data_IF_795625143539
#
_entry.id   IF_795625143539
#
_cell.length_a   1.000
_cell.length_b   1.000
_cell.length_c   1.000
_cell.angle_alpha   90.00
_cell.angle_beta   90.00
_cell.angle_gamma   90.00
#
_symmetry.space_group_name_H-M   'P 1'
#
loop_
_entity.id
_entity.type
_entity.pdbx_description
1 polymer ?
#
# COMPACT_ATOMS: atom_id res chain seq x y z
N UNK A 1 24.40 12.68 11.82
CA UNK A 1 24.74 11.80 12.93
C UNK A 1 25.68 10.96 12.24
N UNK A 2 26.63 10.71 13.37
CA UNK A 2 27.54 9.57 13.15
C UNK A 2 26.70 7.88 12.90
N UNK A 3 26.26 7.24 12.44
CA UNK A 3 25.82 5.89 12.66
C UNK A 3 26.99 5.12 13.24
N UNK A 4 26.21 4.44 14.21
CA UNK A 4 27.34 3.66 15.06
C UNK A 4 27.65 2.19 14.25
N UNK A 5 28.43 2.14 13.96
CA UNK A 5 29.04 1.05 12.91
C UNK A 5 28.50 -0.23 13.30
N UNK A 6 27.51 -0.67 14.15
CA UNK A 6 27.15 -1.82 14.85
C UNK A 6 25.96 -2.05 14.57
N UNK A 7 25.04 -0.38 14.19
CA UNK A 7 23.68 -0.85 13.76
C UNK A 7 22.95 -1.44 12.95
N UNK A 8 21.76 -2.18 13.19
CA UNK A 8 21.57 -3.20 12.09
C UNK A 8 20.68 -2.23 10.98
N UNK A 9 21.27 -2.36 9.63
CA UNK A 9 20.79 -2.11 8.56
C UNK A 9 19.24 -1.84 8.47
N UNK A 10 18.92 -0.44 8.69
CA UNK A 10 16.92 -0.14 8.55
C UNK A 10 16.56 -0.26 6.87
N UNK A 11 15.89 -1.26 6.58
CA UNK A 11 15.37 -1.99 5.46
C UNK A 11 13.84 -0.17 5.33
N UNK A 12 13.95 -0.15 4.63
CA UNK A 12 12.46 0.96 4.10
C UNK A 12 11.46 0.33 3.50
N UNK A 13 10.48 0.38 3.97
CA UNK A 13 8.92 0.15 3.09
C UNK A 13 8.55 1.20 2.17
N UNK A 14 7.92 0.53 1.04
CA UNK A 14 7.34 1.34 0.08
C UNK A 14 6.23 0.58 -0.36
N UNK A 15 6.22 1.47 -1.83
CA UNK A 15 5.08 0.86 -2.73
C UNK A 15 6.02 0.69 -4.14
N UNK A 16 5.32 -0.05 -5.01
CA UNK A 16 5.63 -0.49 -6.02
C UNK A 16 4.73 -0.55 -7.04
N UNK A 17 4.76 0.30 -8.37
CA UNK A 17 3.55 -0.20 -9.18
C UNK A 17 4.90 -0.95 -10.13
N UNK A 18 3.63 -1.82 -10.26
CA UNK A 18 4.49 -2.75 -11.83
C UNK A 18 3.05 -3.04 -12.70
N UNK A 19 3.23 -3.00 -13.84
CA UNK A 19 2.18 -3.50 -14.95
C UNK A 19 1.49 -5.12 -14.67
N UNK A 20 0.60 -4.62 -14.47
CA UNK A 20 -0.39 -6.03 -14.54
C UNK A 20 -0.05 -7.48 -15.36
N UNK A 21 0.18 -6.87 -16.47
CA UNK A 21 0.24 -8.06 -18.01
C UNK A 21 1.35 -8.54 -17.95
N UNK A 22 2.64 -7.76 -17.66
CA UNK A 22 4.30 -8.00 -17.89
C UNK A 22 4.87 -8.34 -16.40
N UNK A 23 4.38 -7.82 -15.61
CA UNK A 23 4.80 -8.13 -14.24
C UNK A 23 5.82 -6.85 -14.08
N UNK A 24 6.13 -6.06 -14.95
CA UNK A 24 7.32 -5.01 -15.24
C UNK A 24 7.46 -4.01 -13.99
N UNK A 25 8.09 -3.78 -13.41
CA UNK A 25 8.71 -2.56 -12.40
C UNK A 25 8.30 -1.41 -13.14
N UNK A 26 7.53 -0.22 -12.75
CA UNK A 26 7.51 0.90 -13.61
C UNK A 26 7.86 2.05 -12.20
N UNK A 27 7.67 2.10 -10.85
CA UNK A 27 7.84 2.68 -10.46
C UNK A 27 8.16 2.35 -8.90
N UNK A 28 9.18 2.90 -8.14
CA UNK A 28 9.78 2.08 -6.34
C UNK A 28 9.54 3.36 -5.88
N UNK A 29 8.50 3.99 -4.59
CA UNK A 29 8.45 5.02 -3.55
C UNK A 29 8.77 4.13 -2.39
N UNK A 30 9.91 4.62 -1.95
CA UNK A 30 10.52 4.45 -0.78
C UNK A 30 9.91 5.39 0.06
N UNK A 31 9.31 5.43 1.57
CA UNK A 31 9.17 5.57 2.48
C UNK A 31 10.21 6.60 3.07
N UNK A 32 10.48 7.70 3.06
CA UNK A 32 11.63 8.72 3.76
C UNK A 32 11.94 7.83 4.85
N UNK A 33 11.09 7.91 5.84
CA UNK A 33 11.35 7.21 7.43
C UNK A 33 10.30 6.33 7.39
N UNK A 34 10.33 5.40 8.41
CA UNK A 34 9.87 3.77 8.46
C UNK A 34 8.26 4.50 9.49
N UNK A 35 7.19 4.63 9.60
CA UNK A 35 6.59 4.81 10.45
C UNK A 35 6.77 3.85 11.67
N UNK A 36 6.22 4.16 13.34
CA UNK A 36 6.26 3.91 14.42
C UNK A 36 5.34 2.62 14.53
N UNK A 37 3.92 2.55 13.86
CA UNK A 37 2.80 2.73 13.78
C UNK A 37 2.06 1.80 12.45
N UNK A 38 1.62 0.57 12.47
CA UNK A 38 0.97 0.30 11.02
C UNK A 38 -0.03 -0.36 11.41
N UNK A 39 -1.56 0.25 11.29
CA UNK A 39 -2.92 -0.65 11.68
C UNK A 39 -3.21 -1.41 10.32
N UNK A 40 -3.78 -2.24 10.80
CA UNK A 40 -4.53 -3.30 10.15
C UNK A 40 -5.70 -4.14 10.63
N UNK A 41 -7.15 -3.73 9.67
CA UNK A 41 -8.56 -4.42 10.00
C UNK A 41 -8.43 -5.33 9.11
N UNK A 42 -9.09 -6.24 9.63
CA UNK A 42 -9.78 -7.57 9.06
C UNK A 42 -11.29 -7.56 9.02
N UNK A 43 -11.80 -7.27 7.66
CA UNK A 43 -13.57 -7.36 8.03
C UNK A 43 -14.07 -8.86 7.57
N UNK A 44 -14.00 -9.50 8.56
CA UNK A 44 -14.77 -10.99 7.78
C UNK A 44 -15.91 -10.79 6.81
N UNK A 45 -15.94 -11.64 5.53
CA UNK A 45 -16.77 -11.75 5.00
C UNK A 45 -17.52 -13.32 5.17
N UNK A 46 -18.58 -12.72 6.27
CA UNK A 46 -19.68 -13.66 6.15
C UNK A 46 -20.99 -14.10 5.57
N UNK A 47 -21.68 -14.83 5.89
CA UNK A 47 -22.97 -15.13 5.08
C UNK A 47 -23.99 -14.65 6.18
N UNK A 48 -24.86 -13.49 5.51
CA UNK A 48 -25.98 -13.40 6.24
C UNK A 48 -26.01 -11.71 7.13
N UNK A 49 -25.91 -10.93 6.45
CA UNK A 49 -26.06 -9.15 6.60
C UNK A 49 -27.98 -9.39 6.34
N UNK A 50 -28.57 -9.95 5.38
CA UNK A 50 -29.83 -10.33 5.88
C UNK A 50 -30.28 -11.63 5.45
N UNK A 51 -31.08 -11.64 6.99
CA UNK A 51 -32.09 -13.17 6.57
C UNK A 51 -31.55 -14.54 7.32
N UNK A 52 -31.05 -14.56 8.89
CA UNK A 52 -31.80 -16.10 9.09
C UNK A 52 -31.58 -16.99 8.95
N UNK A 53 -30.43 -17.88 8.88
CA UNK A 53 -29.95 -19.13 9.10
C UNK A 53 -28.90 -19.74 10.03
N UNK A 54 -28.96 -20.04 11.42
CA UNK A 54 -28.44 -20.28 12.48
C UNK A 54 -27.18 -21.52 12.21
N UNK A 55 -26.89 -22.41 10.92
CA UNK A 55 -26.21 -23.07 10.32
C UNK A 55 -24.92 -22.58 9.44
N UNK A 56 -24.68 -20.92 9.47
CA UNK A 56 -23.83 -20.17 8.54
C UNK A 56 -23.27 -19.75 9.25
N UNK A 57 -23.03 -19.36 10.57
CA UNK A 57 -22.52 -18.79 11.61
C UNK A 57 -20.11 -18.88 11.44
N UNK A 58 -20.16 -19.95 11.27
CA UNK A 58 -19.07 -20.37 10.89
C UNK A 58 -18.51 -20.42 9.30
N UNK A 59 -19.42 -20.12 8.56
CA UNK A 59 -19.37 -20.63 7.03
C UNK A 59 -18.55 -18.89 6.16
N UNK A 60 -17.21 -18.79 6.23
CA UNK A 60 -16.18 -17.76 5.34
C UNK A 60 -16.86 -17.82 3.76
N UNK A 61 -17.17 -16.71 3.39
CA UNK A 61 -16.94 -16.55 1.95
C UNK A 61 -16.02 -16.49 0.97
N UNK A 62 -14.82 -16.05 1.62
CA UNK A 62 -13.99 -15.70 0.80
C UNK A 62 -12.82 -15.15 1.69
N UNK A 63 -11.77 -14.56 1.27
CA UNK A 63 -10.91 -14.06 2.44
C UNK A 63 -11.30 -12.66 2.84
N UNK A 64 -10.91 -12.08 3.72
CA UNK A 64 -11.46 -11.06 4.62
C UNK A 64 -10.97 -9.64 4.21
N UNK A 65 -11.55 -9.07 3.71
CA UNK A 65 -11.53 -7.47 3.44
C UNK A 65 -10.60 -6.69 4.48
N UNK A 66 -9.00 -6.73 3.92
CA UNK A 66 -7.79 -6.18 4.70
C UNK A 66 -7.75 -4.82 4.34
N UNK A 67 -7.54 -4.03 5.28
CA UNK A 67 -7.44 -2.69 5.27
C UNK A 67 -5.80 -2.06 5.91
N UNK A 68 -5.03 -1.57 5.42
CA UNK A 68 -4.23 -1.06 5.77
C UNK A 68 -3.96 0.37 5.81
N UNK A 69 -3.57 0.70 7.04
CA UNK A 69 -3.22 2.50 7.31
C UNK A 69 -1.87 2.63 7.95
N UNK A 70 -1.67 3.80 7.52
CA UNK A 70 -0.15 3.86 7.98
C UNK A 70 -0.14 5.77 7.44
N UNK A 71 0.92 6.15 8.59
CA UNK A 71 1.13 7.77 8.39
C UNK A 71 2.61 7.70 8.50
N UNK A 72 3.23 8.54 7.09
CA UNK A 72 4.30 8.37 6.61
C UNK A 72 4.86 9.84 6.87
N UNK A 73 5.87 10.52 6.83
CA UNK A 73 6.66 11.44 7.15
C UNK A 73 8.19 11.94 6.02
N UNK A 74 7.58 13.32 5.92
CA UNK A 74 8.47 13.60 4.28
C UNK A 74 9.22 14.85 5.08
N UNK A 75 10.32 15.20 4.59
CA UNK A 75 11.03 16.43 5.43
C UNK A 75 12.25 15.97 4.82
N UNK A 76 12.29 18.05 4.15
CA UNK A 76 14.08 18.48 3.36
C UNK A 76 14.56 18.98 4.22
N UNK A 77 14.44 19.41 5.46
CA UNK A 77 15.35 19.56 6.63
C UNK A 77 16.70 19.48 6.35
N UNK A 78 17.09 18.13 6.46
CA UNK A 78 18.84 17.66 6.06
C UNK A 78 19.14 17.97 4.73
N UNK A 79 17.97 18.08 3.74
CA UNK A 79 19.17 18.06 2.13
C UNK A 79 18.74 19.36 2.43
N UNK A 80 17.78 20.56 2.97
CA UNK A 80 18.35 21.98 3.23
C UNK A 80 19.89 22.75 3.45
N UNK A 81 19.99 22.19 4.09
CA UNK A 81 21.34 21.71 5.18
C UNK A 81 22.42 22.03 4.08
N UNK A 82 22.56 20.66 2.94
CA UNK A 82 23.16 20.67 1.97
C UNK A 82 22.66 21.34 0.64
N UNK A 83 22.55 22.38 0.32
CA UNK A 83 21.65 23.16 -0.92
C UNK A 83 22.41 22.75 -2.13
N UNK A 84 24.08 23.29 -2.01
CA UNK A 84 24.82 22.17 -3.50
C UNK A 84 24.51 20.55 -3.68
N UNK A 85 24.53 20.05 -3.05
CA UNK A 85 23.89 18.36 -2.92
C UNK A 85 22.43 18.22 -3.34
N UNK A 86 21.70 19.23 -3.12
CA UNK A 86 20.00 18.95 -2.54
C UNK A 86 19.22 19.61 -3.73
N UNK A 87 19.55 20.42 -4.83
CA UNK A 87 19.06 21.38 -5.42
C UNK A 87 17.69 21.51 -5.96
N UNK A 88 16.65 20.31 -5.77
CA UNK A 88 15.99 19.96 -6.27
C UNK A 88 14.77 19.89 -4.80
N UNK A 89 15.41 20.30 -3.60
CA UNK A 89 15.03 20.26 -2.42
C UNK A 89 15.01 21.75 -2.19
N UNK A 90 15.81 22.33 -2.47
CA UNK A 90 16.02 23.99 -2.39
C UNK A 90 15.25 24.95 -3.45
N UNK A 91 14.80 24.37 -4.93
CA UNK A 91 13.92 24.70 -5.78
C UNK A 91 11.96 24.36 -5.78
N UNK A 92 11.72 23.10 -5.65
CA UNK A 92 10.44 22.78 -5.24
C UNK A 92 10.56 22.10 -3.85
N UNK A 93 11.59 21.89 -2.75
CA UNK A 93 10.73 21.25 -1.68
C UNK A 93 10.28 20.15 -1.80
N UNK A 94 9.53 19.07 -0.87
CA UNK A 94 9.35 18.20 -1.05
C UNK A 94 7.97 17.89 -2.24
N UNK A 95 7.58 18.76 -3.06
CA UNK A 95 6.64 18.49 -3.99
C UNK A 95 6.94 17.16 -4.92
N UNK A 96 8.34 16.88 -5.03
CA UNK A 96 8.33 15.61 -6.58
C UNK A 96 8.04 14.25 -5.86
N UNK A 97 8.26 14.12 -3.93
CA UNK A 97 8.57 13.13 -3.19
C UNK A 97 6.39 12.52 -3.14
N UNK A 98 5.84 14.12 -2.87
CA UNK A 98 4.18 13.95 -2.73
C UNK A 98 3.68 13.74 -4.17
N UNK A 99 4.20 14.62 -5.27
CA UNK A 99 3.36 13.86 -6.64
C UNK A 99 4.11 12.85 -7.36
N UNK A 100 5.15 11.94 -6.51
CA UNK A 100 4.92 10.28 -6.80
C UNK A 100 4.17 10.04 -6.06
N UNK A 101 3.86 9.55 -5.18
CA UNK A 101 2.48 9.56 -4.46
C UNK A 101 1.15 9.81 -5.03
N UNK A 102 0.77 11.12 -5.40
CA UNK A 102 -0.45 11.30 -6.11
C UNK A 102 -0.56 10.90 -6.84
N UNK A 103 0.21 10.86 -8.17
CA UNK A 103 0.24 10.68 -9.34
C UNK A 103 0.08 8.71 -9.80
N UNK A 104 -0.04 8.11 -8.57
CA UNK A 104 -0.81 6.81 -8.60
C UNK A 104 -2.29 6.94 -8.44
N UNK A 105 -2.34 7.73 -7.71
CA UNK A 105 -4.13 7.71 -8.17
C UNK A 105 -4.89 8.66 -9.00
N UNK A 106 -3.86 8.87 -10.78
CA UNK A 106 -4.29 9.45 -11.71
C UNK A 106 -3.95 8.48 -12.58
N UNK A 107 -4.64 8.68 -13.67
CA UNK A 107 -4.27 8.21 -14.72
C UNK A 107 -3.23 9.00 -15.66
N UNK A 108 -2.38 8.36 -16.17
CA UNK A 108 -0.78 9.05 -17.14
C UNK A 108 -1.99 10.32 -18.07
N UNK A 109 -1.49 10.93 -17.85
CA UNK A 109 -2.34 12.77 -18.95
C UNK A 109 -1.85 12.43 -19.74
N UNK A 110 -0.64 11.49 -20.37
CA UNK A 110 -0.70 10.96 -21.86
C UNK A 110 -1.78 10.12 -23.01
N UNK A 111 -2.61 9.58 -21.65
CA UNK A 111 -4.25 8.67 -21.79
C UNK A 111 -5.03 9.11 -22.06
N UNK A 112 -5.16 10.37 -21.30
CA UNK A 112 -6.18 11.28 -21.07
C UNK A 112 -6.01 11.83 -22.43
N UNK A 113 -5.51 12.24 -22.94
CA UNK A 113 -4.51 13.03 -24.02
C UNK A 113 -5.17 12.35 -25.32
N UNK A 114 -4.78 10.95 -25.71
CA UNK A 114 -5.06 9.84 -26.29
C UNK A 114 -6.71 9.61 -26.39
N UNK A 115 -7.39 9.64 -25.27
CA UNK A 115 -8.61 8.72 -25.30
C UNK A 115 -9.70 10.23 -25.12
N UNK A 116 -8.87 11.53 -25.24
CA UNK A 116 -9.82 12.90 -25.57
C UNK A 116 -9.85 13.04 -27.25
N UNK A 117 -8.85 12.52 -27.97
CA UNK A 117 -8.54 12.57 -29.60
C UNK A 117 -9.57 11.14 -30.30
N UNK A 118 -9.69 10.51 -29.39
CA UNK A 118 -10.27 9.05 -29.86
C UNK A 118 -11.62 9.53 -29.90
N UNK A 119 -12.15 9.70 -28.70
CA UNK A 119 -13.46 10.69 -28.72
C UNK A 119 -13.96 11.42 -29.42
N UNK A 120 -12.99 12.48 -29.99
CA UNK A 120 -13.24 13.25 -31.20
C UNK A 120 -12.94 13.40 -32.39
N UNK A 121 -12.39 11.79 -32.69
CA UNK A 121 -12.52 10.89 -33.64
C UNK A 121 -13.82 9.50 -34.10
N UNK A 122 -14.84 9.85 -33.00
CA UNK A 122 -15.94 9.36 -32.92
C UNK A 122 -15.57 7.95 -32.51
N UNK A 123 -14.96 7.55 -31.57
CA UNK A 123 -14.05 6.25 -31.47
C UNK A 123 -14.47 6.55 -30.22
N UNK A 124 -15.41 6.14 -29.30
CA UNK A 124 -15.44 5.33 -27.88
C UNK A 124 -15.14 4.26 -27.63
N UNK A 125 -13.32 4.07 -27.19
CA UNK A 125 -13.15 2.74 -26.59
C UNK A 125 -14.37 2.64 -24.98
N UNK A 126 -15.23 2.29 -24.84
CA UNK A 126 -15.87 1.76 -23.29
C UNK A 126 -15.04 0.81 -22.60
N UNK A 127 -14.12 0.05 -23.01
CA UNK A 127 -13.17 -0.70 -21.70
C UNK A 127 -12.40 -0.09 -21.22
N UNK A 128 -12.59 0.68 -19.83
CA UNK A 128 -11.88 0.84 -18.71
C UNK A 128 -10.70 0.29 -18.82
N UNK A 129 -9.57 1.02 -19.08
CA UNK A 129 -8.10 0.81 -19.00
C UNK A 129 -7.63 0.35 -17.50
N UNK A 130 -7.20 -0.94 -17.37
CA UNK A 130 -6.63 -1.68 -16.62
C UNK A 130 -5.07 -0.43 -15.84
N UNK A 131 -5.71 -0.17 -14.66
CA UNK A 131 -4.36 0.88 -13.75
C UNK A 131 -2.81 0.06 -13.53
N UNK A 132 -1.99 0.60 -13.48
CA UNK A 132 -0.43 0.03 -12.50
C UNK A 132 -0.86 -0.81 -11.37
N UNK A 133 -0.76 -1.82 -11.29
CA UNK A 133 -0.76 -2.58 -9.95
C UNK A 133 0.19 -2.11 -8.80
N UNK A 134 -0.48 -1.51 -7.57
CA UNK A 134 0.21 -1.18 -6.63
C UNK A 134 0.56 -2.35 -5.76
N UNK A 135 1.84 -2.49 -4.94
CA UNK A 135 2.43 -3.48 -4.33
C UNK A 135 3.02 -2.58 -2.96
N UNK A 136 2.36 -2.87 -1.94
CA UNK A 136 2.57 -2.22 -0.72
C UNK A 136 4.10 -3.77 -0.07
N UNK A 137 4.98 -2.70 0.20
CA UNK A 137 5.69 -3.73 0.74
C UNK A 137 6.71 -2.78 1.70
N UNK A 138 6.42 -4.04 2.99
CA UNK A 138 7.02 -3.64 4.26
C UNK A 138 7.76 -4.47 4.67
N UNK A 139 8.07 -5.60 4.05
CA UNK A 139 9.31 -6.55 4.74
C UNK A 139 8.98 -7.88 3.44
N UNK A 140 10.29 -8.25 3.19
CA UNK A 140 10.72 -9.82 2.91
C UNK A 140 9.23 -10.74 3.04
N UNK A 141 9.05 -10.91 3.73
CA UNK A 141 7.58 -11.96 3.60
C UNK A 141 6.26 -10.63 3.97
N UNK A 142 5.91 -9.88 3.71
CA UNK A 142 4.96 -8.85 3.41
C UNK A 142 5.41 -8.29 2.17
N UNK A 143 4.40 -8.40 1.11
CA UNK A 143 4.02 -7.97 -0.35
C UNK A 143 2.66 -8.35 -0.63
N UNK A 144 2.37 -6.64 -1.08
CA UNK A 144 0.56 -7.16 -0.93
C UNK A 144 0.08 -6.56 -1.96
N UNK A 145 -0.30 -7.06 -2.96
CA UNK A 145 -1.44 -6.33 -4.05
C UNK A 145 -2.30 -5.21 -3.15
N UNK A 146 -2.47 -3.94 -3.35
CA UNK A 146 -3.22 -3.15 -3.11
C UNK A 146 -4.22 -1.89 -3.90
N UNK A 147 -4.66 -1.71 -3.24
CA UNK A 147 -5.58 -0.31 -3.86
C UNK A 147 -5.36 0.59 -3.05
N UNK A 148 -4.99 2.15 -3.01
CA UNK A 148 -5.41 3.31 -2.36
C UNK A 148 -6.59 3.16 -2.49
N UNK A 149 -7.42 3.49 -1.18
CA UNK A 149 -8.28 3.99 -0.77
C UNK A 149 -8.41 5.51 -0.13
N UNK A 150 -7.77 5.76 0.41
CA UNK A 150 -7.64 6.78 0.86
C UNK A 150 -6.15 7.84 1.11
N UNK A 151 -6.11 9.16 0.70
CA UNK A 151 -5.11 9.28 0.47
C UNK A 151 -5.35 10.91 0.99
N UNK A 152 -4.28 11.52 2.39
CA UNK A 152 -4.34 12.67 2.63
C UNK A 152 -2.68 13.20 2.96
N UNK A 153 -2.37 14.57 2.80
CA UNK A 153 -1.44 15.25 3.08
C UNK A 153 -1.61 16.48 3.44
N UNK A 154 -0.95 16.70 5.11
CA UNK A 154 -0.63 17.69 5.64
C UNK A 154 0.40 18.67 5.52
N UNK A 155 0.74 19.65 5.03
CA UNK A 155 2.07 19.99 4.57
C UNK A 155 2.27 21.04 5.75
N UNK A 156 3.08 21.34 5.85
CA UNK A 156 3.71 22.10 7.18
C UNK A 156 5.38 22.49 6.57
N UNK A 157 5.63 24.35 7.39
CA UNK A 157 7.00 24.58 7.13
C UNK A 157 6.87 24.89 5.68
N UNK A 158 6.88 26.04 5.58
CA UNK A 158 7.18 26.65 4.01
C UNK A 158 8.47 27.20 3.88
N UNK A 159 8.94 27.30 2.65
CA UNK A 159 10.20 28.17 2.23
C UNK A 159 9.24 30.02 1.96
N UNK A 160 10.12 30.58 1.81
CA UNK A 160 9.84 31.98 0.85
C UNK A 160 8.83 31.96 -0.35
N UNK A 161 9.41 30.70 -0.73
CA UNK A 161 8.50 30.45 -2.41
C UNK A 161 7.55 29.58 -2.10
N UNK A 162 7.04 29.25 -1.11
CA UNK A 162 5.79 28.76 -0.30
C UNK A 162 6.04 27.00 -0.80
N UNK A 163 7.09 26.67 -0.66
CA UNK A 163 7.52 24.84 -1.57
C UNK A 163 7.06 24.68 -0.06
N UNK A 164 6.42 23.28 0.00
CA UNK A 164 6.82 22.78 1.85
C UNK A 164 8.17 22.07 1.81
N UNK A 165 8.00 22.15 2.95
CA UNK A 165 9.71 21.33 3.25
C UNK A 165 9.32 20.34 4.32
N UNK A 166 8.22 20.12 4.89
CA UNK A 166 7.34 19.00 5.85
C UNK A 166 5.98 18.56 5.36
N UNK A 167 5.74 17.66 5.51
CA UNK A 167 4.48 16.79 4.80
C UNK A 167 4.17 15.28 5.68
N UNK A 168 3.00 15.15 6.39
CA UNK A 168 3.02 14.05 7.02
C UNK A 168 1.80 13.34 5.92
N UNK A 169 1.75 12.71 5.15
CA UNK A 169 1.29 11.69 4.23
C UNK A 169 0.38 10.54 5.13
N UNK A 170 -1.13 10.46 5.11
CA UNK A 170 -1.84 9.33 5.54
C UNK A 170 -2.35 8.13 4.14
N UNK A 171 -2.16 7.26 4.23
CA UNK A 171 -2.52 6.24 2.99
C UNK A 171 -3.20 5.38 3.79
N UNK A 172 -4.68 5.02 2.88
CA UNK A 172 -4.92 4.21 3.65
C UNK A 172 -5.07 2.79 2.16
N UNK A 173 -4.89 2.07 2.69
CA UNK A 173 -4.42 0.74 1.49
C UNK A 173 -5.41 -0.31 1.85
N UNK A 174 -6.24 -0.88 0.83
CA UNK A 174 -7.26 -2.15 1.05
C UNK A 174 -5.96 -3.04 0.01
N UNK A 175 -6.22 -4.59 0.67
CA UNK A 175 -5.34 -5.46 0.02
C UNK A 175 -5.95 -5.98 -1.17
N UNK A 176 -5.96 -6.29 -2.05
CA UNK A 176 -6.49 -6.92 -3.51
C UNK A 176 -6.35 -8.66 -3.27
N UNK A 177 -7.57 -8.87 -3.51
CA UNK A 177 -7.79 -10.61 -3.40
C UNK A 177 -8.36 -11.07 -4.19
N UNK A 178 -8.17 -12.83 -4.33
CA UNK A 178 -8.25 -13.53 -5.28
C UNK A 178 -9.92 -13.32 -5.88
N UNK A 179 -10.94 -12.96 -4.89
CA UNK A 179 -12.02 -12.38 -5.46
C UNK A 179 -12.30 -11.19 -6.25
N UNK A 180 -11.43 -10.32 -5.41
CA UNK A 180 -11.29 -8.64 -6.42
C UNK A 180 -11.19 -9.03 -7.82
N UNK A 181 -9.65 -10.11 -8.18
CA UNK A 181 -9.35 -9.96 -9.58
C UNK A 181 -9.17 -11.07 -10.27
N UNK A 182 -9.64 -12.24 -9.36
CA UNK A 182 -9.41 -13.67 -9.96
C UNK A 182 -8.05 -13.79 -9.64
N UNK A 183 -7.87 -15.40 -10.09
CA UNK A 183 -6.14 -16.33 -9.39
C UNK A 183 -5.99 -16.49 -10.57
N UNK A 184 -6.44 -16.16 -11.98
CA UNK A 184 -5.43 -15.73 -13.13
C UNK A 184 -4.60 -14.18 -13.11
N UNK A 185 -5.18 -13.36 -12.61
CA UNK A 185 -4.50 -12.14 -12.85
C UNK A 185 -3.39 -12.03 -11.52
N UNK A 186 -2.31 -11.48 -12.02
CA UNK A 186 -0.92 -10.78 -11.13
C UNK A 186 -1.19 -10.96 -9.72
N UNK A 187 -2.12 -9.89 -10.25
CA UNK A 187 -2.78 -9.69 -8.23
C UNK A 187 -3.12 -10.79 -7.42
N UNK A 188 -3.90 -11.58 -7.86
CA UNK A 188 -4.14 -12.90 -7.35
C UNK A 188 -3.51 -13.85 -7.21
N UNK A 189 -2.34 -14.34 -8.08
CA UNK A 189 -1.28 -14.86 -7.52
C UNK A 189 -0.09 -14.21 -6.43
N UNK A 190 -0.25 -12.83 -6.52
CA UNK A 190 0.90 -12.18 -5.56
C UNK A 190 -0.43 -12.33 -4.21
N UNK A 191 -1.44 -11.63 -3.96
CA UNK A 191 -2.39 -12.69 -3.12
C UNK A 191 -2.15 -13.69 -2.20
N UNK A 192 -2.06 -14.70 -3.44
CA UNK A 192 -1.57 -16.13 -2.78
C UNK A 192 -0.65 -16.71 -2.47
N UNK A 193 0.56 -15.87 -2.96
CA UNK A 193 2.00 -15.92 -2.22
C UNK A 193 1.96 -15.17 -0.85
N UNK A 194 1.44 -13.97 -0.66
CA UNK A 194 1.22 -13.46 0.80
C UNK A 194 0.27 -14.32 1.75
N UNK A 195 -0.54 -14.72 1.32
CA UNK A 195 -1.52 -15.90 2.17
C UNK A 195 -0.79 -17.11 2.76
N UNK A 196 -0.11 -17.53 1.44
CA UNK A 196 0.74 -19.24 1.85
C UNK A 196 1.98 -18.76 2.64
N UNK A 197 2.47 -17.15 2.36
CA UNK A 197 3.69 -16.81 3.76
C UNK A 197 2.78 -16.73 4.85
N UNK A 198 1.91 -16.14 4.92
CA UNK A 198 1.48 -15.81 6.63
C UNK A 198 0.82 -17.06 7.59
N UNK A 199 0.33 -17.92 6.62
CA UNK A 199 0.50 -19.31 6.79
C UNK A 199 1.42 -20.20 7.56
N UNK A 200 2.71 -20.22 6.23
CA UNK A 200 4.12 -20.50 7.26
C UNK A 200 4.62 -19.61 8.40
N UNK A 201 4.51 -18.35 8.69
CA UNK A 201 4.42 -17.46 9.91
C UNK A 201 3.78 -18.33 10.82
N UNK A 202 1.73 -18.59 10.99
CA UNK A 202 1.36 -19.06 11.43
C UNK A 202 1.97 -20.42 11.92
N UNK A 203 2.50 -21.20 11.29
CA UNK A 203 2.98 -22.53 11.77
C UNK A 203 4.24 -22.92 12.24
N UNK A 204 4.74 -20.95 12.80
CA UNK A 204 5.61 -20.96 13.72
C UNK A 204 5.09 -20.60 15.03
N UNK A 205 3.87 -20.22 15.24
CA UNK A 205 3.33 -19.64 16.44
C UNK A 205 3.47 -21.15 17.43
N UNK A 206 4.27 -20.95 18.65
CA UNK A 206 4.21 -21.95 19.70
C UNK A 206 2.61 -22.07 19.89
N UNK A 207 2.09 -22.92 20.03
CA UNK A 207 0.77 -23.18 20.40
C UNK A 207 0.59 -23.15 22.00
N UNK A 208 -0.79 -22.54 22.76
CA UNK A 208 -0.39 -22.97 24.22
C UNK A 208 -1.65 -24.61 23.97
N UNK A 209 -1.27 -24.92 25.49
CA UNK A 209 -2.28 -25.68 25.83
C UNK A 209 -3.47 -25.35 26.33
N UNK A 210 -4.51 -25.89 26.34
CA UNK A 210 -5.73 -25.68 26.73
C UNK A 210 -5.66 -24.79 28.91
N UNK A 211 -4.71 -25.21 29.40
CA UNK A 211 -4.63 -25.13 30.65
C UNK A 211 -4.00 -23.36 30.93
N UNK A 212 -3.78 -23.47 29.63
CA UNK A 212 -3.55 -21.65 29.99
C UNK A 212 -4.81 -20.62 29.83
N UNK A 213 -5.31 -21.32 29.60
CA UNK A 213 -7.43 -20.89 29.44
C UNK A 213 -7.75 -21.47 30.53
N UNK A 214 -7.16 -22.30 32.06
CA UNK A 214 -7.37 -22.96 33.00
C UNK A 214 -8.49 -23.78 32.92
N UNK A 215 -8.80 -24.23 31.25
CA UNK A 215 -9.59 -25.57 31.35
C UNK A 215 -8.97 -26.28 30.74
N UNK A 216 -9.51 -28.09 31.28
CA UNK A 216 -8.83 -29.68 30.97
C UNK A 216 -9.33 -29.77 29.36
N UNK A 217 -10.59 -29.22 29.38
CA UNK A 217 -11.01 -29.63 27.94
C UNK A 217 -12.14 -28.84 27.21
N UNK A 218 -12.35 -29.06 26.39
CA UNK A 218 -13.37 -27.94 25.57
C UNK A 218 -14.63 -28.78 25.78
N UNK A 219 -15.88 -27.83 26.53
CA UNK A 219 -17.32 -28.59 26.90
C UNK A 219 -17.77 -29.46 26.08
#
# INVERSE_FOLDING_TARGET
>A
MSTFPNSPRLLKGGLVLIDPDTAAVLRVIALQYNPDTLSRTLQVKGVGTEGGDRSEALRLKGPPVETIKLDAEIDATDQLEFPDRHPTATQVGIHPQLSALETILYPASARLLANHRLAQAGTLEIAPMEAPLTLFVWSKTRVLPVRLTEFSVTEEAFDPALNPIRAKVSLGLRVLSVDDVGFTHKGGTLFMGYLQAKEQLAAKNQGGTLNVFGIGAIP
#
